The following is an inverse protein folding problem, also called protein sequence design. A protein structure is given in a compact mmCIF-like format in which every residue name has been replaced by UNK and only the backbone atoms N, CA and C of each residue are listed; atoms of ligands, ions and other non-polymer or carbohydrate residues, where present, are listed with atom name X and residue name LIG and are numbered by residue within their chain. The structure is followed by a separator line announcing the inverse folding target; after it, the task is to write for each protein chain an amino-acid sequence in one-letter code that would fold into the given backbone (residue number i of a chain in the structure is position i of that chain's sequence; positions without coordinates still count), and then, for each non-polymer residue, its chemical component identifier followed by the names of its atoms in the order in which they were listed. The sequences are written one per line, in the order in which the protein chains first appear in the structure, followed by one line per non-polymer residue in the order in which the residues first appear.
data_IF_308690715737
#
_entry.id   IF_308690715737
#
_cell.length_a   1.000
_cell.length_b   1.000
_cell.length_c   1.000
_cell.angle_alpha   90.00
_cell.angle_beta   90.00
_cell.angle_gamma   90.00
#
_symmetry.space_group_name_H-M   'P 1'
#
loop_
_entity.id
_entity.type
_entity.pdbx_description
1 polymer ?
#
# COMPACT_ATOMS: atom_id res chain seq x y z
N UNK A 1 -1.47 10.05 -25.20
CA UNK A 1 -0.75 7.98 -24.83
C UNK A 1 1.00 8.46 -24.17
N UNK A 2 1.81 8.64 -25.36
CA UNK A 2 3.45 9.15 -25.55
C UNK A 2 3.56 9.92 -24.33
N UNK A 3 3.00 10.90 -24.07
CA UNK A 3 3.25 12.04 -22.85
C UNK A 3 3.12 11.02 -21.61
N UNK A 4 2.10 10.67 -21.28
CA UNK A 4 1.81 9.57 -20.18
C UNK A 4 3.13 8.55 -20.01
N UNK A 5 3.40 8.12 -20.69
CA UNK A 5 4.39 6.93 -21.45
C UNK A 5 5.57 6.98 -20.57
N UNK A 6 6.14 8.49 -21.19
CA UNK A 6 7.27 8.97 -20.62
C UNK A 6 7.42 9.50 -19.44
N UNK A 7 6.45 10.45 -19.03
CA UNK A 7 6.44 10.54 -17.78
C UNK A 7 6.70 9.41 -16.78
N UNK A 8 5.78 8.59 -16.85
CA UNK A 8 5.85 7.26 -16.48
C UNK A 8 7.40 6.44 -16.21
N UNK A 9 8.07 6.36 -17.47
CA UNK A 9 9.24 5.83 -18.12
C UNK A 9 10.67 7.09 -16.98
N UNK A 10 10.14 8.40 -16.92
CA UNK A 10 11.15 8.84 -16.28
C UNK A 10 11.34 8.85 -14.75
N UNK A 11 9.25 8.39 -14.09
CA UNK A 11 9.47 8.79 -12.39
C UNK A 11 9.98 7.08 -12.38
N UNK A 12 9.37 6.06 -12.91
CA UNK A 12 10.08 4.58 -12.55
C UNK A 12 11.24 4.46 -13.30
N UNK A 13 12.35 5.00 -13.47
CA UNK A 13 13.57 5.01 -14.07
C UNK A 13 14.62 4.56 -13.17
N UNK A 14 15.16 3.10 -13.15
CA UNK A 14 16.14 2.58 -12.52
C UNK A 14 16.76 3.86 -11.41
N UNK A 15 17.31 4.94 -11.72
CA UNK A 15 17.56 6.06 -11.05
C UNK A 15 16.79 6.37 -10.35
N UNK A 16 15.65 6.76 -10.25
CA UNK A 16 14.95 6.79 -9.28
C UNK A 16 15.01 5.68 -7.96
N UNK A 17 14.14 4.13 -8.40
CA UNK A 17 14.11 3.30 -8.09
C UNK A 17 15.52 3.26 -7.55
N UNK A 18 16.98 2.72 -7.55
CA UNK A 18 17.59 2.95 -6.62
C UNK A 18 17.56 4.09 -6.06
N UNK A 19 17.58 5.33 -6.11
CA UNK A 19 17.86 6.31 -4.74
C UNK A 19 16.83 6.15 -3.69
N UNK A 20 15.46 5.58 -4.04
CA UNK A 20 14.70 4.67 -3.11
C UNK A 20 15.11 3.87 -2.37
N UNK A 21 15.76 3.37 -2.90
CA UNK A 21 16.35 1.94 -2.12
C UNK A 21 17.05 2.33 -1.17
N UNK A 22 18.06 2.88 -2.09
CA UNK A 22 19.36 3.48 -1.33
C UNK A 22 18.78 4.37 -0.30
N UNK A 23 18.23 5.40 -0.37
CA UNK A 23 17.92 5.86 1.15
C UNK A 23 17.46 4.97 1.72
N UNK A 24 16.07 4.18 1.50
CA UNK A 24 16.24 3.41 2.51
C UNK A 24 16.72 2.44 3.45
N UNK A 25 17.49 1.97 2.80
CA UNK A 25 19.17 1.21 3.06
C UNK A 25 19.97 2.63 4.26
N UNK A 26 20.87 3.61 3.52
CA UNK A 26 21.17 4.66 4.09
C UNK A 26 20.11 4.96 5.88
N UNK A 27 18.86 5.14 5.58
CA UNK A 27 18.22 5.54 7.01
C UNK A 27 18.52 4.12 8.15
N UNK A 28 18.07 3.10 7.46
CA UNK A 28 17.89 1.59 7.96
C UNK A 28 19.72 1.34 8.68
N UNK A 29 20.79 1.84 7.96
CA UNK A 29 22.12 1.98 8.87
C UNK A 29 22.43 2.93 9.63
N UNK A 30 21.90 4.65 9.52
CA UNK A 30 21.48 5.22 10.33
C UNK A 30 21.12 5.37 11.68
N UNK A 31 20.15 4.80 11.62
CA UNK A 31 19.42 4.43 12.73
C UNK A 31 19.42 3.21 13.47
N UNK A 32 20.37 2.31 13.06
CA UNK A 32 20.61 0.91 13.48
C UNK A 32 19.92 0.16 13.09
N UNK A 33 19.01 0.18 12.50
CA UNK A 33 18.25 -0.91 11.74
C UNK A 33 16.60 -0.89 12.95
N UNK A 34 16.41 0.76 13.48
CA UNK A 34 15.41 1.05 14.30
C UNK A 34 14.21 -0.10 14.11
N UNK A 35 13.62 -0.03 12.53
CA UNK A 35 12.47 -0.94 12.12
C UNK A 35 12.52 -2.49 12.07
N UNK A 36 13.71 -2.94 13.18
CA UNK A 36 13.53 -4.42 13.50
C UNK A 36 13.67 -4.31 14.79
N UNK A 37 14.52 -3.60 15.45
CA UNK A 37 15.59 -3.35 17.02
C UNK A 37 13.97 -3.15 17.57
N UNK A 38 13.06 -2.18 17.28
CA UNK A 38 11.93 -1.81 18.15
C UNK A 38 10.26 -2.06 17.54
N UNK A 39 10.32 -3.20 17.33
CA UNK A 39 8.96 -4.09 16.89
C UNK A 39 8.57 -3.96 17.63
N UNK A 40 8.76 -4.74 19.19
CA UNK A 40 8.06 -4.84 20.28
C UNK A 40 7.30 -3.25 20.86
N UNK A 41 8.17 -2.37 20.58
CA UNK A 41 7.99 -0.98 21.20
C UNK A 41 6.96 -0.10 20.27
N UNK A 42 6.97 -0.67 18.85
CA UNK A 42 6.11 -0.42 18.04
C UNK A 42 4.61 -0.75 18.03
N UNK A 43 4.68 -2.01 18.46
CA UNK A 43 3.06 -2.50 18.56
C UNK A 43 2.93 -2.06 19.92
N UNK A 44 3.54 -1.77 20.80
CA UNK A 44 3.42 -0.79 22.42
C UNK A 44 2.35 0.32 21.90
N UNK A 45 3.26 1.12 21.29
CA UNK A 45 3.39 2.61 20.72
C UNK A 45 1.30 2.43 20.19
N UNK A 46 1.03 1.70 19.51
CA UNK A 46 0.03 1.52 18.50
C UNK A 46 -1.17 1.75 19.61
N UNK A 47 -1.13 1.28 20.34
CA UNK A 47 -2.00 1.71 21.84
C UNK A 47 -2.40 3.11 22.70
N UNK A 48 -1.54 3.41 22.27
CA UNK A 48 -1.42 4.85 22.93
C UNK A 48 -2.25 6.04 23.27
N UNK A 49 -2.83 5.91 23.63
CA UNK A 49 -4.02 7.49 23.95
C UNK A 49 -3.14 8.77 23.77
N UNK A 50 -4.23 9.76 23.36
CA UNK A 50 -3.56 10.89 23.17
C UNK A 50 -3.66 12.08 24.21
N UNK A 51 -2.58 12.91 24.10
CA UNK A 51 -2.24 13.45 25.10
C UNK A 51 -3.35 15.01 25.01
N UNK A 52 -3.45 15.50 24.04
CA UNK A 52 -3.96 16.48 23.49
C UNK A 52 -5.34 16.57 22.86
N UNK A 53 -6.66 17.34 22.76
CA UNK A 53 -7.86 17.13 22.81
C UNK A 53 -7.66 17.48 21.07
N UNK A 54 -6.57 18.38 20.57
CA UNK A 54 -6.12 18.80 19.57
C UNK A 54 -5.62 17.91 18.50
N UNK A 55 -5.40 16.75 19.18
CA UNK A 55 -5.06 15.83 18.05
C UNK A 55 -5.52 14.67 18.26
N UNK A 56 -5.11 13.94 17.01
CA UNK A 56 -5.92 11.74 17.38
C UNK A 56 -4.70 11.44 18.01
N UNK A 57 -5.10 9.98 18.18
CA UNK A 57 -4.51 9.19 19.50
C UNK A 57 -3.33 8.53 18.21
N UNK A 58 -2.20 7.72 18.73
CA UNK A 58 -1.52 7.19 17.75
C UNK A 58 -2.15 5.91 17.00
N UNK A 59 -3.13 5.34 17.66
CA UNK A 59 -4.35 4.40 16.78
C UNK A 59 -5.18 5.11 15.66
N UNK A 60 -5.26 5.98 16.18
CA UNK A 60 -6.42 7.05 15.04
C UNK A 60 -5.45 7.31 14.03
N UNK A 61 -4.38 7.86 14.12
CA UNK A 61 -2.84 7.85 12.88
C UNK A 61 -2.95 7.02 12.10
N UNK A 62 -2.18 5.99 12.82
CA UNK A 62 -1.74 4.22 12.41
C UNK A 62 -3.21 4.20 11.57
N UNK A 63 -4.56 4.27 11.58
CA UNK A 63 -5.83 3.54 10.96
C UNK A 63 -5.55 4.91 9.88
N UNK A 64 -5.35 6.03 10.11
CA UNK A 64 -5.76 6.96 8.51
C UNK A 64 -4.25 6.95 7.23
N UNK A 65 -3.22 6.48 8.13
CA UNK A 65 -2.25 6.04 7.28
C UNK A 65 -1.97 4.42 7.06
N UNK A 66 -2.98 3.31 7.30
CA UNK A 66 -3.26 2.56 6.57
C UNK A 66 -4.40 2.52 5.78
N UNK A 67 -5.31 3.73 5.94
CA UNK A 67 -6.33 3.96 4.85
C UNK A 67 -5.74 3.97 3.52
N UNK A 68 -4.69 4.84 3.78
CA UNK A 68 -4.14 5.84 2.55
C UNK A 68 -3.34 4.00 1.76
N UNK A 69 -2.92 3.59 2.68
CA UNK A 69 -1.86 2.64 2.08
C UNK A 69 -2.46 1.01 1.59
N UNK A 70 -3.39 0.86 2.48
CA UNK A 70 -4.44 -0.29 2.36
C UNK A 70 -5.60 -0.43 1.52
N UNK A 71 -5.37 -0.38 -0.37
CA UNK A 71 -5.71 0.04 -1.36
C UNK A 71 -5.74 -1.15 -2.43
N UNK A 72 -5.96 -0.50 -3.89
CA UNK A 72 -5.90 -1.54 -4.43
C UNK A 72 -4.66 -2.27 -5.14
N UNK A 73 -3.62 -1.54 -4.21
CA UNK A 73 -1.97 -2.10 -4.47
C UNK A 73 -2.19 -3.25 -4.11
N UNK A 74 -2.82 -3.74 -2.88
CA UNK A 74 -2.61 -4.69 -2.07
C UNK A 74 -3.24 -5.87 -2.76
N UNK A 75 -4.29 -5.51 -3.61
CA UNK A 75 -5.17 -6.69 -4.13
C UNK A 75 -4.42 -6.49 -5.53
N UNK A 76 -5.05 -6.18 -6.21
CA UNK A 76 -4.98 -5.66 -7.84
C UNK A 76 -3.33 -5.35 -8.09
N UNK A 77 -2.56 -4.47 -7.63
CA UNK A 77 -0.85 -4.44 -7.64
C UNK A 77 -0.21 -5.72 -7.39
N UNK A 78 -0.13 -6.62 -6.52
CA UNK A 78 0.22 -7.58 -6.16
C UNK A 78 -0.03 -8.55 -7.37
N UNK A 79 -1.17 -8.69 -7.55
CA UNK A 79 -1.84 -9.52 -8.89
C UNK A 79 -0.71 -8.85 -10.15
N UNK A 80 -0.56 -7.97 -10.16
CA UNK A 80 0.15 -7.49 -11.85
C UNK A 80 1.40 -7.76 -11.26
N UNK A 81 2.13 -7.63 -10.17
CA UNK A 81 3.33 -7.93 -9.90
C UNK A 81 3.84 -9.41 -9.83
N UNK A 82 3.09 -10.26 -9.95
CA UNK A 82 3.35 -11.87 -10.25
C UNK A 82 3.39 -11.56 -11.32
N UNK A 83 2.15 -11.36 -12.24
CA UNK A 83 2.04 -11.53 -13.69
C UNK A 83 3.04 -10.96 -14.78
N UNK A 84 3.76 -9.66 -14.42
CA UNK A 84 4.67 -9.58 -15.04
C UNK A 84 6.22 -9.00 -14.33
N UNK A 85 6.38 -9.51 -12.93
CA UNK A 85 7.68 -9.67 -13.02
C UNK A 85 8.09 -11.23 -12.05
N UNK A 86 6.89 -11.96 -12.32
CA UNK A 86 6.79 -13.50 -11.96
C UNK A 86 6.79 -13.21 -10.23
N UNK A 87 6.68 -14.69 -9.90
CA UNK A 87 6.58 -14.97 -7.96
C UNK A 87 7.58 -13.97 -7.65
N UNK A 88 8.72 -14.26 -8.28
CA UNK A 88 9.88 -13.14 -7.32
C UNK A 88 9.41 -11.44 -7.25
N UNK A 89 8.63 -11.49 -7.73
CA UNK A 89 8.62 -9.70 -7.39
C UNK A 89 7.65 -9.43 -6.30
N UNK A 90 7.49 -10.86 -5.53
CA UNK A 90 6.98 -10.90 -4.04
C UNK A 90 8.24 -10.53 -2.67
N UNK A 91 9.04 -11.52 -3.18
CA UNK A 91 10.22 -11.29 -2.84
C UNK A 91 11.02 -9.93 -2.58
N UNK A 92 10.45 -8.77 -3.84
CA UNK A 92 11.49 -7.39 -3.54
C UNK A 92 10.29 -7.02 -3.16
N UNK A 93 9.16 -6.72 -2.76
CA UNK A 93 8.05 -6.47 -2.57
C UNK A 93 8.51 -6.51 -0.56
N UNK A 94 8.85 -7.51 -0.14
CA UNK A 94 9.03 -7.74 1.19
C UNK A 94 10.32 -6.98 1.29
N UNK A 95 11.62 -6.62 0.14
CA UNK A 95 13.15 -5.97 0.71
C UNK A 95 12.17 -4.27 0.69
N UNK A 96 11.61 -3.89 0.20
CA UNK A 96 10.68 -2.89 0.01
C UNK A 96 10.29 -2.41 1.33
N UNK A 97 9.66 -2.98 1.85
CA UNK A 97 8.75 -2.85 2.81
C UNK A 97 10.12 -3.05 3.71
N UNK A 98 11.16 -3.54 4.27
CA UNK A 98 12.02 -3.88 4.89
C UNK A 98 12.77 -2.74 5.19
N UNK A 99 13.44 -1.99 4.00
CA UNK A 99 14.17 -0.48 3.76
C UNK A 99 13.09 0.33 3.72
N UNK A 100 11.75 0.72 2.92
CA UNK A 100 10.70 1.47 3.39
C UNK A 100 10.39 1.76 4.47
N UNK A 101 10.29 0.78 5.84
CA UNK A 101 10.15 0.89 7.00
C UNK A 101 11.14 2.20 7.86
N UNK A 102 11.95 1.94 7.18
CA UNK A 102 13.32 2.98 7.98
C UNK A 102 12.53 4.66 7.46
N UNK A 103 12.51 4.59 6.04
CA UNK A 103 11.87 6.01 5.36
C UNK A 103 10.72 6.08 6.31
N UNK A 104 9.89 5.34 6.09
CA UNK A 104 8.64 5.94 6.80
C UNK A 104 8.62 6.21 8.16
N UNK A 105 9.89 5.89 9.20
CA UNK A 105 10.05 6.22 10.43
C UNK A 105 10.67 7.69 10.63
N UNK A 106 11.93 7.79 9.17
CA UNK A 106 12.39 9.20 9.46
C UNK A 106 11.14 10.27 8.97
N UNK A 107 10.53 9.97 7.80
CA UNK A 107 9.85 11.12 7.17
C UNK A 107 8.45 11.15 8.24
N UNK A 108 7.77 10.53 9.24
CA UNK A 108 6.72 10.49 10.03
C UNK A 108 7.29 11.42 11.17
N UNK A 109 8.52 11.17 11.63
CA UNK A 109 9.36 11.62 12.73
C UNK A 109 9.94 13.20 12.07
N UNK A 110 9.79 13.76 10.92
CA UNK A 110 9.50 14.87 10.70
C UNK A 110 8.61 16.05 10.72
N UNK A 111 7.54 14.54 10.31
CA UNK A 111 6.11 15.35 10.25
C UNK A 111 5.73 15.80 11.53
N UNK A 112 6.01 15.37 12.63
CA UNK A 112 5.91 15.35 13.94
C UNK A 112 6.63 16.67 14.40
N UNK A 113 7.52 16.63 14.17
CA UNK A 113 8.98 17.75 14.83
C UNK A 113 8.34 19.09 14.04
N UNK A 114 7.75 19.22 12.51
CA UNK A 114 7.23 20.23 12.14
C UNK A 114 6.22 20.24 11.71
N UNK A 115 5.10 19.96 13.03
CA UNK A 115 3.80 20.35 12.69
C UNK A 115 3.38 21.77 13.12
N UNK A 116 2.33 22.00 13.01
CA UNK A 116 1.60 23.53 13.03
C UNK A 116 0.22 23.37 14.14
N UNK A 117 -0.08 24.00 14.56
CA UNK A 117 -1.67 23.95 15.08
C UNK A 117 -1.82 24.95 14.09
N UNK A 118 -3.46 24.72 13.89
CA UNK A 118 -3.76 25.26 12.26
C UNK A 118 -5.30 25.40 12.72
N UNK A 119 -5.97 25.93 12.74
CA UNK A 119 -7.93 26.15 13.45
C UNK A 119 -8.26 25.26 14.21
N UNK A 120 -7.22 24.97 15.78
CA UNK A 120 -7.11 23.95 16.56
C UNK A 120 -6.85 22.33 16.49
N UNK A 121 -6.28 22.25 15.22
CA UNK A 121 -5.81 20.79 14.40
C UNK A 121 -4.59 21.45 14.40
N UNK A 122 -3.68 19.80 14.56
CA UNK A 122 -2.55 19.40 14.09
C UNK A 122 -2.18 19.34 12.84
N UNK A 123 -1.55 19.84 12.06
CA UNK A 123 -1.54 20.11 10.51
C UNK A 123 0.32 20.05 10.24
N UNK A 124 0.33 19.57 9.11
CA UNK A 124 2.08 18.75 9.06
C UNK A 124 1.92 17.83 7.82
N UNK A 125 3.52 18.09 7.55
CA UNK A 125 3.74 16.95 6.26
C UNK A 125 4.73 17.32 5.37
N UNK A 126 5.09 16.70 3.95
CA UNK A 126 6.83 17.29 3.70
C UNK A 126 7.03 18.74 4.01
N UNK A 127 5.41 19.28 3.36
CA UNK A 127 6.05 20.71 2.86
C UNK A 127 6.40 21.49 3.94
N UNK A 128 5.81 21.16 4.95
CA UNK A 128 6.12 22.00 6.60
C UNK A 128 7.57 21.80 6.72
N UNK A 129 7.82 20.70 6.93
CA UNK A 129 9.56 19.80 6.91
C UNK A 129 10.34 20.21 6.36
N UNK A 130 10.25 20.61 4.62
CA UNK A 130 10.58 21.16 3.37
C UNK A 130 11.17 22.76 4.13
N UNK A 131 10.17 23.31 4.76
CA UNK A 131 9.77 24.92 4.75
C UNK A 131 10.65 25.39 5.63
N UNK A 132 10.23 24.67 6.80
CA UNK A 132 10.86 24.49 8.40
C UNK A 132 12.20 23.91 8.26
N UNK A 133 12.29 23.20 7.69
CA UNK A 133 13.97 22.37 8.15
C UNK A 133 14.88 22.66 7.08
N UNK A 134 14.48 22.33 6.15
CA UNK A 134 15.11 22.56 4.95
C UNK A 134 15.29 23.73 4.35
N UNK A 135 14.64 25.23 4.89
CA UNK A 135 14.51 26.31 4.84
C UNK A 135 14.23 26.92 2.84
N UNK A 136 13.73 26.14 2.20
CA UNK A 136 13.34 25.88 0.98
C UNK A 136 11.76 26.09 0.71
N UNK A 137 11.33 27.36 0.35
CA UNK A 137 9.75 27.57 0.37
C UNK A 137 9.57 26.94 -1.18
N UNK A 138 10.57 27.60 -1.98
CA UNK A 138 10.06 26.94 -3.44
C UNK A 138 9.80 25.80 -3.40
N UNK A 139 10.75 24.67 -3.15
CA UNK A 139 10.16 23.20 -3.05
C UNK A 139 9.70 23.04 -2.20
N UNK A 140 9.07 23.52 -1.16
CA UNK A 140 7.94 23.28 -0.18
C UNK A 140 6.41 23.61 -1.15
N UNK A 141 6.21 24.46 -1.87
CA UNK A 141 5.73 24.82 -2.97
C UNK A 141 5.07 23.58 -3.78
N UNK A 142 6.02 23.81 -4.69
CA UNK A 142 5.96 22.53 -5.16
C UNK A 142 5.89 20.57 -4.97
N UNK A 143 6.19 20.73 -3.76
CA UNK A 143 5.61 19.53 -3.34
C UNK A 143 4.20 19.45 -3.19
N UNK A 144 3.54 20.53 -2.43
CA UNK A 144 2.63 21.01 -2.12
C UNK A 144 1.43 20.66 -3.34
N UNK A 145 1.97 21.57 -4.43
CA UNK A 145 0.97 21.21 -5.76
C UNK A 145 1.63 19.68 -6.33
N UNK A 146 2.24 19.16 -5.89
CA UNK A 146 2.53 17.63 -6.74
C UNK A 146 1.55 16.97 -5.67
N UNK A 147 1.54 17.11 -4.33
CA UNK A 147 0.57 16.70 -3.50
C UNK A 147 -0.71 16.59 -3.70
N UNK A 148 -1.15 17.79 -3.97
CA UNK A 148 -2.72 17.46 -4.34
C UNK A 148 -3.10 17.25 -5.81
N UNK A 149 -2.17 17.17 -7.04
CA UNK A 149 -2.27 16.68 -8.18
C UNK A 149 -2.38 15.26 -8.00
N UNK A 150 -1.20 14.50 -7.22
CA UNK A 150 -1.14 13.34 -7.29
C UNK A 150 -2.53 13.00 -6.45
N UNK A 151 -2.27 12.98 -4.87
CA UNK A 151 -3.17 12.46 -4.14
C UNK A 151 -4.93 13.03 -3.79
N UNK A 152 -4.59 14.11 -4.00
CA UNK A 152 -6.61 14.92 -4.32
C UNK A 152 -6.96 14.62 -5.73
N UNK A 153 -6.32 13.79 -6.76
CA UNK A 153 -6.89 14.34 -8.19
C UNK A 153 -6.49 13.07 -8.94
N UNK A 154 -5.36 12.29 -9.11
CA UNK A 154 -4.68 11.25 -9.78
C UNK A 154 -5.04 9.62 -8.75
N UNK A 155 -4.77 9.92 -7.73
CA UNK A 155 -5.06 8.67 -7.06
C UNK A 155 -6.46 8.32 -6.63
N UNK A 156 -7.28 9.24 -6.51
CA UNK A 156 -8.78 8.93 -5.88
C UNK A 156 -9.87 8.40 -7.38
N UNK A 157 -8.92 8.82 -9.13
CA UNK A 157 -9.52 8.20 -9.95
C UNK A 157 -9.29 6.87 -10.27
N UNK A 158 -7.89 6.58 -9.93
CA UNK A 158 -7.39 5.10 -9.93
C UNK A 158 -8.23 4.07 -8.64
N UNK A 159 -8.50 4.91 -7.97
CA UNK A 159 -8.89 4.12 -6.55
C UNK A 159 -10.90 3.99 -7.22
N UNK A 160 -11.56 4.94 -7.54
CA UNK A 160 -12.77 4.99 -8.08
C UNK A 160 -13.02 3.80 -8.83
N UNK A 161 -12.28 3.89 -10.31
CA UNK A 161 -12.73 3.19 -11.54
C UNK A 161 -12.18 1.64 -10.51
N UNK A 162 -11.29 1.46 -9.90
CA UNK A 162 -11.15 -0.21 -9.17
C UNK A 162 -12.46 -0.51 -8.67
N UNK A 163 -13.31 0.29 -8.14
CA UNK A 163 -13.98 0.00 -7.36
C UNK A 163 -15.47 -0.33 -8.32
N UNK A 164 -15.25 0.98 -9.02
CA UNK A 164 -16.66 0.60 -10.15
C UNK A 164 -16.17 -0.49 -10.93
N UNK A 165 -15.07 -1.09 -11.55
CA UNK A 165 -14.97 -1.83 -12.48
C UNK A 165 -15.24 -3.30 -11.17
N UNK A 166 -14.80 -3.53 -10.52
CA UNK A 166 -14.92 -4.68 -9.69
C UNK A 166 -16.27 -4.43 -9.00
N UNK A 167 -17.64 -3.51 -8.72
CA UNK A 167 -18.60 -3.88 -8.41
C UNK A 167 -19.47 -3.77 -10.17
N UNK A 168 -19.05 -3.26 -11.06
CA UNK A 168 -19.64 -3.97 -12.47
C UNK A 168 -19.55 -5.67 -12.62
N UNK A 169 -18.19 -6.02 -12.26
CA UNK A 169 -18.33 -7.35 -12.68
C UNK A 169 -18.71 -8.20 -11.57
N UNK A 170 -18.79 -8.15 -10.03
CA UNK A 170 -19.62 -8.93 -9.19
C UNK A 170 -20.98 -8.88 -9.16
N UNK A 171 -21.52 -7.78 -9.05
CA UNK A 171 -22.99 -7.41 -9.02
C UNK A 171 -23.91 -6.53 -10.12
N UNK A 172 -22.97 -6.40 -11.33
CA UNK A 172 -23.57 -5.88 -12.90
C UNK A 172 -24.17 -4.05 -11.97
N UNK A 173 -23.20 -3.90 -11.13
CA UNK A 173 -23.57 -2.60 -10.75
C UNK A 173 -23.10 -1.31 -11.60
N UNK A 174 -23.77 -0.11 -12.50
CA UNK A 174 -23.47 0.62 -13.26
C UNK A 174 -22.91 1.45 -12.58
N UNK A 175 -20.96 1.47 -13.52
CA UNK A 175 -20.12 2.63 -12.77
C UNK A 175 -20.76 3.87 -12.72
N UNK A 176 -21.81 4.73 -13.23
CA UNK A 176 -22.30 6.36 -12.23
C UNK A 176 -22.93 5.98 -11.18
N UNK A 177 -23.83 4.94 -11.51
CA UNK A 177 -24.20 4.63 -9.43
C UNK A 177 -22.99 4.03 -8.33
N UNK A 178 -21.94 3.72 -8.81
CA UNK A 178 -20.96 2.85 -8.20
C UNK A 178 -19.97 4.45 -7.80
N UNK A 179 -20.22 5.83 -8.98
CA UNK A 179 -19.41 6.91 -8.61
C UNK A 179 -20.46 7.98 -7.65
N UNK A 180 -21.49 7.71 -7.57
CA UNK A 180 -22.41 8.29 -7.17
C UNK A 180 -22.35 8.03 -5.55
N UNK A 181 -22.52 7.19 -5.00
CA UNK A 181 -22.26 5.89 -4.08
C UNK A 181 -20.92 6.42 -3.45
N UNK A 182 -20.11 6.34 -3.86
CA UNK A 182 -18.48 6.78 -3.60
C UNK A 182 -18.51 8.72 -2.99
N UNK A 183 -19.10 9.56 -4.24
CA UNK A 183 -18.80 10.72 -3.87
C UNK A 183 -20.04 11.10 -2.82
N UNK A 184 -21.28 10.56 -2.40
CA UNK A 184 -21.85 10.82 -1.31
C UNK A 184 -21.29 10.63 -0.27
N UNK A 185 -20.79 9.22 0.06
CA UNK A 185 -20.59 8.69 1.30
C UNK A 185 -18.78 9.92 1.62
N UNK A 186 -17.98 9.84 0.18
CA UNK A 186 -16.89 10.52 0.41
C UNK A 186 -17.09 12.26 1.06
N UNK A 187 -18.45 13.14 0.58
CA UNK A 187 -18.74 14.23 0.69
C UNK A 187 -19.26 14.01 2.22
N UNK A 188 -19.93 13.01 2.94
CA UNK A 188 -20.56 13.04 3.92
C UNK A 188 -19.36 12.74 5.24
N UNK A 189 -18.30 12.42 4.98
CA UNK A 189 -17.13 11.84 5.90
C UNK A 189 -16.33 12.69 5.85
N UNK A 190 -15.70 13.55 4.47
CA UNK A 190 -14.93 14.79 4.23
C UNK A 190 -15.46 16.03 5.15
N UNK A 191 -16.73 16.23 5.15
CA UNK A 191 -17.34 17.70 5.41
C UNK A 191 -17.47 17.13 6.97
N UNK A 192 -17.36 16.16 7.93
CA UNK A 192 -16.84 16.46 9.28
C UNK A 192 -15.44 16.57 9.68
N UNK A 193 -14.49 16.50 8.93
CA UNK A 193 -13.28 17.35 9.02
C UNK A 193 -12.38 15.88 9.80
N UNK A 194 -11.43 16.49 10.22
CA UNK A 194 -10.12 15.40 10.86
C UNK A 194 -10.92 14.45 11.58
N UNK A 195 -11.64 15.12 12.11
CA UNK A 195 -12.03 13.88 13.49
C UNK A 195 -12.88 13.02 13.09
N UNK A 196 -13.66 13.23 12.47
CA UNK A 196 -14.60 11.95 11.22
C UNK A 196 -13.93 11.08 10.44
N UNK A 197 -13.30 12.04 9.99
CA UNK A 197 -12.01 10.57 8.82
C UNK A 197 -11.13 9.61 9.94
N UNK A 198 -10.68 10.64 11.21
CA UNK A 198 -9.98 9.75 11.59
C UNK A 198 -11.05 8.42 12.96
N UNK A 199 -12.03 8.73 13.32
CA UNK A 199 -13.02 8.18 13.61
C UNK A 199 -13.78 6.56 12.66
N UNK A 200 -14.13 6.95 11.51
CA UNK A 200 -14.50 6.15 10.57
C UNK A 200 -13.13 5.42 10.17
N UNK A 201 -12.21 5.92 10.07
CA UNK A 201 -10.83 4.99 8.78
C UNK A 201 -10.32 3.91 10.67
N UNK A 202 -10.51 4.52 11.84
CA UNK A 202 -10.21 3.64 12.72
C UNK A 202 -11.21 2.57 13.01
N UNK A 203 -12.65 2.59 12.34
CA UNK A 203 -13.61 1.61 12.48
C UNK A 203 -13.33 0.43 11.34
N UNK A 204 -13.21 1.14 10.72
CA UNK A 204 -13.80 0.73 8.67
C UNK A 204 -11.90 -0.54 8.37
N UNK A 205 -10.62 0.55 9.10
CA UNK A 205 -9.22 0.02 8.34
C UNK A 205 -9.33 -1.13 9.21
N UNK A 206 -9.11 -1.62 10.56
CA UNK A 206 -9.13 -2.94 11.25
C UNK A 206 -10.07 -3.50 10.95
N UNK A 207 -11.01 -3.59 10.41
CA UNK A 207 -12.43 -4.65 10.10
C UNK A 207 -12.09 -5.38 8.99
N UNK A 208 -11.73 -4.40 7.47
CA UNK A 208 -11.46 -4.78 6.24
C UNK A 208 -10.28 -5.45 6.08
N UNK A 209 -8.99 -5.53 6.92
CA UNK A 209 -7.62 -5.47 6.87
C UNK A 209 -7.79 -7.12 7.75
N UNK A 210 -8.97 -7.31 8.70
CA UNK A 210 -8.30 -8.79 9.30
C UNK A 210 -9.54 -9.75 8.44
N UNK A 211 -11.15 -8.75 8.21
CA UNK A 211 -11.72 -9.87 7.21
C UNK A 211 -10.73 -10.40 6.11
N UNK A 212 -10.05 -9.92 5.35
CA UNK A 212 -9.15 -10.16 4.30
C UNK A 212 -8.34 -10.96 4.26
N UNK A 213 -7.07 -11.00 5.55
CA UNK A 213 -6.42 -11.82 6.24
C UNK A 213 -7.19 -12.76 6.54
N UNK A 214 -8.29 -13.02 7.18
CA UNK A 214 -8.81 -14.42 7.59
C UNK A 214 -9.33 -14.99 6.15
N UNK A 215 -9.65 -14.28 5.15
CA UNK A 215 -10.30 -15.51 4.06
C UNK A 215 -9.06 -15.66 3.20
N UNK A 216 -8.15 -15.00 3.17
CA UNK A 216 -6.61 -15.05 2.77
C UNK A 216 -6.26 -16.46 3.34
N UNK A 217 -5.94 -16.73 4.66
CA UNK A 217 -5.34 -17.37 5.61
C UNK A 217 -6.18 -18.76 5.49
N UNK A 218 -8.04 -18.72 5.45
CA UNK A 218 -8.77 -19.68 5.16
C UNK A 218 -8.15 -20.69 3.73
N UNK A 219 -8.13 -19.30 2.56
CA UNK A 219 -7.73 -20.27 1.19
C UNK A 219 -6.17 -21.11 1.51
N UNK A 220 -5.61 -20.40 2.00
CA UNK A 220 -4.03 -20.93 2.45
C UNK A 220 -4.71 -21.95 2.63
N UNK A 221 -5.34 -21.88 4.06
CA UNK A 221 -5.13 -23.21 4.91
C UNK A 221 -5.73 -24.51 4.35
N UNK A 222 -6.24 -24.69 3.08
CA UNK A 222 -6.83 -25.25 2.13
C UNK A 222 -5.55 -26.13 1.30
N UNK A 223 -4.74 -25.40 1.02
CA UNK A 223 -3.47 -25.26 0.71
C UNK A 223 -2.29 -25.40 1.34
N UNK A 224 -1.88 -26.06 2.50
CA UNK A 224 -1.18 -25.73 3.19
C UNK A 224 0.16 -27.07 2.28
N UNK A 225 0.07 -27.90 1.43
CA UNK A 225 0.62 -28.82 1.24
C UNK A 225 1.76 -27.65 -0.11
N UNK A 226 1.34 -26.80 -0.15
CA UNK A 226 1.63 -25.93 -1.29
C UNK A 226 2.82 -25.05 -1.23
N UNK A 227 2.15 -24.85 0.53
CA UNK A 227 3.26 -23.64 0.86
C UNK A 227 4.61 -23.59 0.74
N UNK A 228 5.56 -24.45 1.21
CA UNK A 228 6.80 -24.72 0.91
C UNK A 228 7.35 -24.42 -0.28
N UNK A 229 6.46 -25.38 -1.52
CA UNK A 229 7.09 -25.04 -3.12
C UNK A 229 6.58 -23.58 -3.04
N UNK A 230 5.73 -23.13 -3.00
CA UNK A 230 5.43 -21.46 -3.48
C UNK A 230 6.63 -20.49 -2.45
N UNK A 231 6.99 -20.90 -1.58
CA UNK A 231 8.38 -20.08 -0.72
C UNK A 231 9.21 -20.50 -1.48
N UNK A 232 9.80 -21.58 -1.96
CA UNK A 232 10.90 -21.96 -2.60
C UNK A 232 10.99 -21.47 -4.53
N UNK A 233 9.46 -21.29 -5.32
CA UNK A 233 9.20 -20.22 -6.03
C UNK A 233 9.52 -18.82 -6.35
N UNK A 234 8.90 -18.59 -4.84
CA UNK A 234 9.35 -16.99 -4.91
C UNK A 234 10.94 -16.39 -4.46
N UNK A 235 11.70 -17.48 -3.98
CA UNK A 235 12.90 -17.31 -3.58
C UNK A 235 13.69 -17.60 -4.88
N UNK A 236 13.65 -18.65 -5.64
CA UNK A 236 14.17 -19.32 -6.73
C UNK A 236 13.95 -18.18 -8.05
N UNK A 237 12.81 -18.10 -8.01
CA UNK A 237 12.51 -17.07 -9.02
C UNK A 237 12.91 -15.40 -9.19
N UNK A 238 12.90 -14.80 -7.73
CA UNK A 238 13.27 -13.85 -7.14
C UNK A 238 15.16 -13.03 -7.82
N UNK A 239 15.66 -14.81 -8.09
CA UNK A 239 17.38 -14.65 -8.15
C UNK A 239 17.55 -15.09 -9.70
N UNK A 240 16.27 -15.71 -10.21
CA UNK A 240 16.75 -15.94 -11.72
C UNK A 240 17.02 -17.64 -11.34
N UNK A 241 16.67 -18.37 -10.53
CA UNK A 241 17.59 -19.76 -10.76
C UNK A 241 16.28 -20.66 -10.90
N UNK A 242 15.21 -20.23 -10.95
CA UNK A 242 14.51 -20.80 -11.60
C UNK A 242 14.07 -21.07 -12.98
N UNK A 243 14.31 -22.49 -14.00
CA UNK A 243 14.77 -22.60 -15.14
C UNK A 243 13.89 -21.59 -16.35
N UNK A 244 12.72 -21.92 -15.98
CA UNK A 244 11.61 -21.12 -17.05
C UNK A 244 11.49 -19.74 -16.76
N UNK A 245 11.58 -19.20 -15.54
CA UNK A 245 11.43 -17.65 -14.90
C UNK A 245 13.00 -17.16 -15.33
N UNK A 246 13.96 -18.02 -15.04
CA UNK A 246 15.37 -17.29 -15.03
C UNK A 246 15.79 -16.18 -15.77
N UNK A 247 14.95 -16.19 -17.07
CA UNK A 247 15.34 -14.54 -17.95
C UNK A 247 14.36 -13.15 -17.10
N UNK A 248 13.62 -13.27 -15.92
CA UNK A 248 13.30 -12.78 -15.74
C UNK A 248 13.58 -11.97 -13.82
N UNK A 249 14.65 -11.75 -13.94
CA UNK A 249 15.15 -11.80 -12.39
C UNK A 249 14.87 -10.06 -12.59
N UNK A 250 15.15 -9.31 -13.25
CA UNK A 250 15.57 -7.87 -13.37
C UNK A 250 13.73 -7.42 -13.22
N UNK A 251 13.25 -8.64 -14.12
CA UNK A 251 11.67 -7.59 -14.46
C UNK A 251 10.87 -7.99 -12.82
N UNK A 252 11.38 -9.26 -11.77
CA UNK A 252 10.88 -9.42 -10.57
C UNK A 252 11.07 -8.27 -10.00
N UNK A 253 12.97 -7.53 -9.72
CA UNK A 253 13.04 -6.60 -9.05
C UNK A 253 12.32 -5.44 -9.27
N UNK A 254 12.03 -4.54 -10.50
CA UNK A 254 10.92 -3.84 -10.89
C UNK A 254 9.76 -3.82 -10.84
N UNK A 255 9.47 -5.03 -11.22
CA UNK A 255 7.89 -5.27 -10.37
C UNK A 255 7.61 -4.67 -9.08
N UNK A 256 8.31 -6.22 -8.36
CA UNK A 256 8.06 -5.69 -7.26
C UNK A 256 9.09 -4.48 -6.41
N UNK A 257 9.89 -4.04 -6.99
CA UNK A 257 9.99 -2.33 -5.99
C UNK A 257 9.03 -1.27 -6.59
N UNK A 258 8.26 -1.61 -7.70
CA UNK A 258 7.49 -0.45 -7.83
C UNK A 258 5.97 -0.63 -7.93
N UNK A 259 5.67 -2.05 -7.50
CA UNK A 259 3.91 -2.50 -6.64
C UNK A 259 4.40 -2.54 -5.13
N UNK A 260 5.46 -2.68 -4.25
CA UNK A 260 6.06 -2.79 -2.93
C UNK A 260 5.92 -1.01 -2.86
N UNK A 261 6.66 -0.24 -3.29
CA UNK A 261 6.24 1.61 -3.26
C UNK A 261 5.03 2.15 -3.27
N UNK A 262 4.07 1.41 -4.66
CA UNK A 262 2.99 1.86 -4.22
C UNK A 262 1.92 1.67 -3.65
N UNK A 263 2.31 -0.08 -2.95
CA UNK A 263 1.24 0.09 -2.01
C UNK A 263 1.53 0.62 -0.52
N UNK A 264 2.86 0.60 -0.08
CA UNK A 264 3.37 0.82 1.43
C UNK A 264 3.39 2.56 1.00
N UNK A 265 3.89 2.99 -0.05
CA UNK A 265 3.61 4.64 0.01
C UNK A 265 5.24 5.00 0.76
N UNK A 266 5.59 4.08 1.63
CA UNK A 266 7.33 4.74 2.50
C UNK A 266 8.23 5.73 1.50
N UNK A 267 8.28 6.61 1.98
CA UNK A 267 9.15 8.16 1.29
C UNK A 267 8.61 8.36 0.51
N UNK A 268 7.14 8.40 0.27
CA UNK A 268 6.63 9.17 -0.95
C UNK A 268 5.65 10.77 0.24
N UNK A 269 6.29 10.47 1.43
CA UNK A 269 5.59 12.12 2.10
C UNK A 269 3.93 11.68 2.48
N UNK A 270 3.24 10.90 2.23
CA UNK A 270 2.08 10.80 2.34
C UNK A 270 1.52 10.47 4.29
N UNK A 271 2.64 9.32 4.48
CA UNK A 271 2.50 8.88 6.06
C UNK A 271 2.55 10.00 7.16
N UNK A 272 3.52 11.13 6.43
CA UNK A 272 3.61 12.51 7.33
C UNK A 272 2.33 13.14 7.53
N UNK A 273 1.35 13.32 6.73
CA UNK A 273 0.23 14.07 7.16
C UNK A 273 -1.01 13.64 8.23
N UNK A 274 -0.82 11.94 8.18
CA UNK A 274 -1.67 11.29 9.24
C UNK A 274 -0.88 11.84 10.15
N UNK A 275 0.25 10.91 10.45
CA UNK A 275 1.32 11.10 11.51
C UNK A 275 1.24 12.20 12.61
N UNK A 276 1.60 13.29 11.56
CA UNK A 276 1.16 15.21 12.04
C UNK A 276 0.34 15.38 13.21
N UNK A 277 -0.99 14.80 12.47
CA UNK A 277 -1.87 14.53 13.48
C UNK A 277 -2.33 14.47 14.73
N UNK A 278 -1.45 13.25 15.01
CA UNK A 278 -1.09 12.54 16.00
C UNK A 278 -0.55 13.43 17.73
N UNK A 279 -1.44 13.60 18.51
CA UNK A 279 -0.68 14.09 19.50
C UNK A 279 0.07 13.26 20.51
N UNK A 280 1.53 13.01 20.65
CA UNK A 280 1.88 12.16 21.25
C UNK A 280 3.37 12.79 22.20
N UNK A 281 3.49 12.35 23.09
CA UNK A 281 4.59 12.68 24.12
C UNK A 281 5.91 13.07 23.88
N UNK A 282 6.59 12.30 22.11
CA UNK A 282 8.20 12.59 21.43
C UNK A 282 7.53 12.22 20.08
N UNK A 283 7.90 12.86 19.08
CA UNK A 283 8.01 12.82 17.44
C UNK A 283 8.68 11.03 17.20
N UNK A 284 9.22 10.73 17.87
CA UNK A 284 9.88 9.27 17.12
C UNK A 284 9.10 8.36 17.76
N UNK A 285 8.09 8.29 18.24
CA UNK A 285 6.59 7.92 18.95
C UNK A 285 5.95 7.17 17.84
N UNK A 286 5.45 8.24 16.95
CA UNK A 286 4.93 8.24 15.92
C UNK A 286 5.58 7.74 14.84
N UNK A 287 6.57 7.82 14.50
CA UNK A 287 7.72 7.65 13.67
C UNK A 287 7.62 6.00 13.65
N UNK A 288 7.96 5.58 14.87
CA UNK A 288 7.65 4.07 15.33
C UNK A 288 6.37 3.22 14.64
N UNK A 289 5.55 3.51 14.82
CA UNK A 289 3.99 3.66 14.68
C UNK A 289 3.68 3.32 12.99
N UNK A 290 4.13 4.52 12.50
CA UNK A 290 3.83 4.54 11.03
C UNK A 290 5.24 3.71 10.52
N UNK A 291 6.81 2.82 10.77
CA UNK A 291 7.60 2.36 10.23
C UNK A 291 6.91 1.10 10.70
N UNK A 292 5.76 0.84 11.45
CA UNK A 292 5.06 -0.70 11.41
C UNK A 292 4.20 -0.72 10.87
N UNK A 293 3.22 0.49 10.03
CA UNK A 293 2.16 0.27 8.91
C UNK A 293 2.65 0.36 8.08
N UNK A 294 3.78 0.03 7.59
CA UNK A 294 4.75 -0.58 5.98
C UNK A 294 4.28 -1.75 6.53
N UNK A 295 4.55 -2.36 7.87
CA UNK A 295 4.51 -4.12 7.64
C UNK A 295 3.08 -4.48 7.75
N UNK A 296 2.52 -3.78 8.51
CA UNK A 296 0.96 -4.53 8.28
C UNK A 296 0.73 -4.47 6.61
N UNK A 297 0.94 -3.28 5.59
CA UNK A 297 0.42 -3.58 4.56
C UNK A 297 1.18 -4.13 3.86
N UNK A 298 2.62 -4.31 3.61
CA UNK A 298 3.39 -5.28 2.56
C UNK A 298 3.52 -6.21 3.09
N UNK A 299 4.11 -6.87 4.64
CA UNK A 299 3.97 -8.29 4.67
C UNK A 299 2.80 -8.59 5.53
N UNK A 300 1.99 -8.29 5.60
CA UNK A 300 0.57 -9.32 6.00
C UNK A 300 -0.28 -9.06 4.89
N UNK A 301 -0.92 -7.74 4.60
CA UNK A 301 -1.59 -7.70 3.30
C UNK A 301 -1.46 -8.24 2.04
N UNK A 302 -0.46 -7.93 1.36
CA UNK A 302 0.71 -8.04 0.44
C UNK A 302 0.63 -9.40 0.30
N UNK A 303 1.09 -9.94 1.19
CA UNK A 303 2.11 -11.25 1.29
C UNK A 303 0.88 -12.29 1.47
N UNK A 304 -0.37 -11.93 2.05
CA UNK A 304 -1.89 -12.63 1.62
C UNK A 304 -2.00 -13.31 0.35
N UNK A 305 -2.39 -11.85 -0.26
CA UNK A 305 -2.48 -11.74 -1.43
C UNK A 305 -1.76 -12.95 -2.07
N UNK A 306 -0.59 -12.65 -2.23
CA UNK A 306 0.15 -13.17 -3.29
C UNK A 306 1.01 -14.69 -2.79
N UNK A 307 0.92 -15.25 -1.63
CA UNK A 307 0.56 -16.41 -1.27
C UNK A 307 -0.39 -17.21 -1.61
N UNK A 308 -1.28 -16.45 -1.32
CA UNK A 308 -3.10 -17.54 -2.00
C UNK A 308 -2.97 -17.18 -3.14
N UNK A 309 -2.66 -16.48 -4.32
CA UNK A 309 -2.63 -16.03 -5.69
C UNK A 309 -1.69 -17.42 -6.29
N UNK A 310 -0.57 -17.47 -5.68
CA UNK A 310 0.66 -18.46 -5.49
C UNK A 310 0.20 -20.24 -5.43
N UNK A 311 -0.76 -20.45 -4.15
CA UNK A 311 -0.56 -21.48 -3.57
C UNK A 311 -2.44 -22.15 -4.44
N UNK A 312 -2.93 -21.24 -4.71
CA UNK A 312 -3.94 -21.85 -5.81
C UNK A 312 -3.63 -21.97 -7.19
N UNK A 313 -2.69 -21.16 -7.65
CA UNK A 313 -2.10 -21.57 -8.81
C UNK A 313 -3.01 -20.37 -10.12
N UNK A 314 -3.80 -19.22 -9.19
CA UNK A 314 -4.63 -18.15 -10.23
C UNK A 314 -3.99 -17.21 -10.47
N UNK A 315 -2.99 -17.44 -11.71
CA UNK A 315 -2.36 -16.56 -11.96
C UNK A 315 -1.46 -16.81 -13.32
N UNK A 316 -1.15 -15.80 -13.80
CA UNK A 316 -0.41 -15.64 -15.74
C UNK A 316 1.02 -14.99 -15.29
N UNK A 317 1.92 -15.56 -16.07
CA UNK A 317 3.53 -14.71 -16.20
C UNK A 317 3.67 -14.62 -17.30
N UNK A 318 3.65 -13.05 -17.30
CA UNK A 318 4.05 -12.80 -18.72
C UNK A 318 5.79 -12.01 -19.16
N UNK A 319 6.63 -12.09 -19.61
CA UNK A 319 7.61 -11.59 -20.14
C UNK A 319 7.62 -10.67 -20.44
N UNK A 320 9.12 -9.76 -20.76
CA UNK A 320 8.96 -8.08 -20.83
C UNK A 320 8.68 -7.93 -22.95
N UNK A 321 8.61 -9.09 -23.17
CA UNK A 321 8.73 -9.38 -24.46
C UNK A 321 6.89 -9.75 -24.91
N UNK A 322 6.41 -9.63 -24.19
CA UNK A 322 4.78 -10.26 -24.08
C UNK A 322 4.03 -11.54 -24.40
N UNK A 323 5.41 -12.43 -24.15
CA UNK A 323 5.47 -13.74 -24.09
C UNK A 323 4.85 -14.57 -22.46
N UNK A 324 3.49 -15.38 -22.94
CA UNK A 324 3.25 -16.31 -21.68
C UNK A 324 3.86 -17.10 -21.17
N UNK A 325 4.74 -17.34 -20.13
CA UNK A 325 5.48 -18.19 -20.02
C UNK A 325 4.33 -19.09 -18.99
N UNK A 326 3.50 -18.93 -18.23
CA UNK A 326 2.81 -19.64 -17.19
C UNK A 326 1.27 -18.69 -17.72
N UNK A 327 0.11 -19.84 -17.95
CA UNK A 327 -0.90 -18.91 -18.35
C UNK A 327 -1.98 -20.13 -17.84
N UNK A 328 -2.09 -20.09 -16.68
CA UNK A 328 -3.25 -20.69 -15.86
C UNK A 328 -4.73 -20.17 -15.98
N UNK A 329 -4.77 -19.30 -16.24
CA UNK A 329 -5.86 -18.04 -16.78
C UNK A 329 -6.00 -17.04 -17.99
N UNK A 330 -6.19 -18.25 -18.79
CA UNK A 330 -5.98 -17.69 -20.42
C UNK A 330 -7.32 -16.93 -20.76
N UNK A 331 -6.63 -15.75 -20.80
CA UNK A 331 -7.64 -14.61 -21.53
C UNK A 331 -7.79 -13.49 -20.57
N UNK A 332 -7.80 -13.85 -19.04
CA UNK A 332 -7.98 -13.20 -17.93
C UNK A 332 -6.60 -12.38 -17.48
N UNK A 333 -7.14 -10.77 -17.44
CA UNK A 333 -6.10 -9.72 -17.29
C UNK A 333 -5.27 -9.85 -15.70
N UNK A 334 -4.18 -9.11 -15.47
CA UNK A 334 -3.61 -9.31 -14.25
C UNK A 334 -4.77 -8.25 -13.50
N UNK A 335 -4.99 -8.82 -12.44
CA UNK A 335 -5.71 -7.50 -11.77
C UNK A 335 -6.73 -8.52 -10.16
N UNK A 336 -7.56 -7.33 -9.78
CA UNK A 336 -8.12 -8.38 -8.71
C UNK A 336 -9.08 -10.18 -8.97
N UNK A 337 -9.41 -10.18 -10.03
CA UNK A 337 -9.88 -11.09 -10.62
C UNK A 337 -8.72 -12.53 -10.24
N UNK A 338 -7.73 -12.37 -10.25
CA UNK A 338 -6.51 -13.21 -9.16
C UNK A 338 -6.80 -13.83 -8.28
N UNK A 339 -7.24 -12.67 -7.44
CA UNK A 339 -7.17 -12.88 -5.70
C UNK A 339 -8.92 -13.80 -5.75
N UNK A 340 -9.91 -12.98 -6.73
CA UNK A 340 -11.06 -13.50 -6.80
C UNK A 340 -11.15 -15.04 -7.61
N UNK A 341 -10.66 -15.57 -7.97
CA UNK A 341 -10.18 -17.15 -8.56
C UNK A 341 -9.42 -17.56 -7.69
N UNK A 342 -8.68 -17.20 -7.18
CA UNK A 342 -8.18 -17.71 -6.05
C UNK A 342 -8.98 -18.50 -5.15
N UNK A 343 -9.75 -17.78 -4.84
CA UNK A 343 -10.52 -17.84 -3.37
C UNK A 343 -11.91 -18.71 -3.84
N UNK A 344 -12.04 -18.12 -5.08
CA UNK A 344 -13.72 -19.25 -5.59
C UNK A 344 -13.10 -20.88 -5.68
N UNK A 345 -11.53 -21.20 -5.59
CA UNK A 345 -11.01 -22.29 -5.77
C UNK A 345 -11.57 -23.25 -4.93
N UNK A 346 -11.27 -22.20 -3.90
CA UNK A 346 -11.96 -22.90 -2.46
C UNK A 346 -12.95 -22.87 -1.73
N UNK A 347 -13.74 -21.45 -2.16
CA UNK A 347 -14.73 -20.98 -1.68
C UNK A 347 -16.00 -20.63 -2.91
N UNK A 348 -16.47 -21.52 -3.38
CA UNK A 348 -17.22 -21.55 -4.97
C UNK A 348 -18.09 -20.37 -4.71
N UNK A 349 -18.09 -18.99 -5.93
CA UNK A 349 -19.31 -18.16 -5.95
C UNK A 349 -18.96 -17.00 -4.87
N UNK A 350 -18.12 -17.14 -3.64
CA UNK A 350 -17.74 -16.20 -3.11
C UNK A 350 -16.51 -15.53 -3.01
N UNK A 351 -15.45 -16.01 -3.77
CA UNK A 351 -14.48 -15.04 -4.42
C UNK A 351 -14.97 -13.74 -4.49
N UNK A 352 -15.95 -13.66 -5.95
CA UNK A 352 -16.23 -12.64 -7.06
C UNK A 352 -16.70 -11.90 -5.80
N UNK A 353 -17.97 -11.57 -5.16
CA UNK A 353 -18.45 -10.57 -4.00
C UNK A 353 -17.69 -10.18 -3.07
N UNK A 354 -16.99 -11.11 -2.58
CA UNK A 354 -16.39 -11.27 -1.28
C UNK A 354 -14.63 -9.93 -1.96
N UNK A 355 -13.91 -10.09 -2.62
CA UNK A 355 -12.81 -9.36 -3.32
C UNK A 355 -13.55 -7.86 -3.63
N UNK A 356 -14.61 -7.84 -4.58
CA UNK A 356 -15.31 -6.86 -4.72
C UNK A 356 -15.77 -5.31 -3.70
N UNK A 357 -15.97 -6.55 -2.58
CA UNK A 357 -16.81 -5.68 -1.42
C UNK A 357 -15.17 -5.00 -0.68
N UNK A 358 -14.63 -5.85 -0.64
CA UNK A 358 -12.86 -5.89 0.25
C UNK A 358 -12.35 -4.62 -0.46
N UNK A 359 -12.15 -4.50 -1.87
CA UNK A 359 -11.65 -3.57 -2.77
C UNK A 359 -12.52 -2.25 -2.91
N UNK A 360 -13.89 -2.39 -2.16
CA UNK A 360 -14.87 -1.11 -2.04
C UNK A 360 -14.26 -0.72 -0.99
N UNK A 361 -14.29 -1.27 0.42
CA UNK A 361 -13.80 -0.97 1.24
C UNK A 361 -12.31 -0.45 1.32
N UNK A 362 -11.33 -1.11 0.63
CA UNK A 362 -9.30 -0.60 0.40
C UNK A 362 -9.37 0.63 0.02
N UNK A 363 -9.96 1.05 -1.33
CA UNK A 363 -10.37 1.77 -1.81
C UNK A 363 -10.87 3.23 -1.81
N UNK A 364 -12.08 2.82 -1.05
CA UNK A 364 -12.66 4.11 -0.51
C UNK A 364 -11.79 4.53 0.50
N UNK A 365 -11.29 3.58 1.37
CA UNK A 365 -10.48 4.80 2.28
C UNK A 365 -8.67 4.80 1.79
N UNK A 366 -8.63 4.47 0.93
CA UNK A 366 -7.48 5.30 0.34
C UNK A 366 -7.89 6.43 -0.45
N UNK A 367 -9.06 6.95 -1.06
CA UNK A 367 -9.71 8.20 -1.22
C UNK A 367 -9.36 9.23 -0.32
N UNK A 368 -9.92 8.49 0.61
CA UNK A 368 -10.67 9.45 2.27
C UNK A 368 -8.63 9.75 3.07
N UNK A 369 -7.95 8.90 3.12
CA UNK A 369 -6.89 8.71 3.59
C UNK A 369 -6.33 9.53 2.78
#
# INVERSE_FOLDING_TARGET
MEIATFIYDIIWSPVLVGLLLATGAYFSFRSRFVQLRMIPEMIRLMFQQSQDKSGVSSFQALCMTLASRVGTGNIAGVATAICFGGPGALFWMWVVAFLGASSAFVESTLGQIYKEKINGEFTGGPAFYIEHGAKNKFFAWVFALVTLTAAGILCPGVQSNAIAAAMDHAFGINHAISAAVICSLLCFIVFGGLKRIATFTTLVVPFMAISYLVVALVTCFYNLDRIPGVFHLVFTSAFGAEGLLGGMAGSAVSWGVKRGLYSNEAGQGSGPHASSAASVSHPAKQGLVQAFSVYIDTWFVCTATGIMILTTGCYNVINPDGVTLIGHLAGIEAGPVYAQKAIDSVMPNFGSPFVACALFFFAFTTILG
#
